data_IF_063195915962
#
_entry.id   IF_063195915962
#
_cell.length_a   1.000
_cell.length_b   1.000
_cell.length_c   1.000
_cell.angle_alpha   90.00
_cell.angle_beta   90.00
_cell.angle_gamma   90.00
#
_symmetry.space_group_name_H-M   'P 1'
#
loop_
_entity.id
_entity.type
_entity.pdbx_description
1 polymer ?
#
# COMPACT_ATOMS: atom_id res chain seq x y z
N UNK A 1 37.17 24.42 -63.56
CA UNK A 1 35.86 25.37 -63.42
C UNK A 1 34.49 24.79 -63.13
N UNK A 2 34.61 25.01 -61.61
CA UNK A 2 33.58 25.60 -61.14
C UNK A 2 32.24 25.45 -61.00
N UNK A 3 31.94 25.26 -59.90
CA UNK A 3 30.32 25.37 -58.96
C UNK A 3 29.10 25.11 -59.80
N UNK A 4 27.82 24.87 -59.58
CA UNK A 4 26.47 25.67 -59.29
C UNK A 4 25.46 24.44 -58.90
N UNK A 5 25.23 24.64 -57.53
CA UNK A 5 24.45 23.95 -56.87
C UNK A 5 23.25 24.55 -56.94
N UNK A 6 21.87 24.44 -57.07
CA UNK A 6 20.58 25.06 -57.25
C UNK A 6 19.67 23.89 -56.72
N UNK A 7 19.05 23.63 -56.27
CA UNK A 7 18.15 23.70 -54.76
C UNK A 7 16.48 22.75 -55.60
N UNK A 8 16.23 22.26 -54.39
CA UNK A 8 14.59 22.19 -54.04
C UNK A 8 14.57 21.22 -53.14
N UNK A 9 14.69 21.49 -51.50
CA UNK A 9 13.50 21.75 -50.88
C UNK A 9 11.63 21.07 -50.93
N UNK A 10 11.93 19.72 -49.48
CA UNK A 10 10.41 19.70 -49.27
C UNK A 10 9.91 18.97 -48.84
N UNK A 11 10.02 17.70 -48.42
CA UNK A 11 8.74 17.13 -47.33
C UNK A 11 7.48 16.91 -48.14
N UNK A 12 7.03 15.34 -47.68
CA UNK A 12 6.03 15.26 -47.62
C UNK A 12 5.83 13.74 -46.63
N UNK A 13 5.87 14.02 -45.12
CA UNK A 13 4.27 14.04 -44.84
C UNK A 13 3.45 13.77 -45.26
N UNK A 14 2.73 12.23 -44.70
CA UNK A 14 1.62 11.95 -43.89
C UNK A 14 1.21 10.90 -44.40
N UNK A 15 0.72 9.50 -43.06
CA UNK A 15 0.79 9.98 -41.68
C UNK A 15 1.25 8.14 -41.40
N UNK A 16 1.53 7.80 -40.32
CA UNK A 16 1.34 7.03 -39.29
C UNK A 16 0.00 7.18 -38.59
N UNK A 17 -0.69 6.91 -39.11
CA UNK A 17 -1.92 6.85 -38.15
C UNK A 17 -2.16 5.73 -37.13
N UNK A 18 -1.29 5.76 -36.14
CA UNK A 18 -1.38 5.49 -34.94
C UNK A 18 -1.87 6.12 -33.42
N UNK A 19 -3.11 7.15 -34.30
CA UNK A 19 -3.50 7.46 -32.88
C UNK A 19 -4.16 6.52 -32.16
N UNK A 20 -3.52 6.08 -31.42
CA UNK A 20 -4.09 5.08 -30.09
C UNK A 20 -4.10 5.84 -29.07
N UNK A 21 -4.10 6.98 -29.07
CA UNK A 21 -4.42 7.64 -27.60
C UNK A 21 -5.62 8.50 -27.94
N UNK A 22 -6.85 7.35 -27.44
CA UNK A 22 -7.42 8.03 -26.10
C UNK A 22 -6.82 7.41 -25.19
N UNK A 23 -6.31 8.30 -24.61
CA UNK A 23 -6.18 8.91 -23.19
C UNK A 23 -7.44 8.15 -22.41
N UNK A 24 -7.88 7.10 -22.32
CA UNK A 24 -8.39 7.22 -20.93
C UNK A 24 -7.63 7.47 -20.36
N UNK A 25 -8.21 8.62 -19.70
CA UNK A 25 -7.62 9.49 -18.18
C UNK A 25 -7.48 8.45 -17.41
N UNK A 26 -6.72 7.49 -16.93
CA UNK A 26 -6.40 6.68 -16.26
C UNK A 26 -5.65 7.81 -15.27
N UNK A 27 -6.70 8.30 -13.99
CA UNK A 27 -6.35 8.74 -13.12
C UNK A 27 -5.29 8.17 -12.42
N UNK A 28 -4.03 8.57 -12.68
CA UNK A 28 -2.81 8.31 -12.24
C UNK A 28 -2.72 8.32 -10.59
N UNK A 29 -4.29 8.09 -9.87
CA UNK A 29 -3.88 8.01 -8.41
C UNK A 29 -2.65 6.94 -7.96
N UNK A 30 -1.63 7.09 -8.44
CA UNK A 30 -0.37 6.24 -8.20
C UNK A 30 0.37 7.15 -7.30
N UNK A 31 -0.48 7.29 -5.63
CA UNK A 31 0.18 7.82 -4.93
C UNK A 31 0.62 6.72 -3.65
N UNK A 32 2.39 7.00 -4.24
CA UNK A 32 2.76 5.50 -3.33
C UNK A 32 2.43 4.58 -2.28
N UNK A 33 2.63 3.44 -1.81
CA UNK A 33 1.93 3.13 -0.33
C UNK A 33 3.52 2.67 0.35
N UNK A 34 4.37 3.44 -0.10
CA UNK A 34 5.89 3.21 0.76
C UNK A 34 6.26 3.57 1.88
N UNK A 35 5.17 4.87 2.13
CA UNK A 35 4.74 5.58 3.62
C UNK A 35 4.42 4.99 4.59
N UNK A 36 3.41 3.60 4.51
CA UNK A 36 3.26 2.94 5.07
C UNK A 36 4.37 0.87 5.51
N UNK A 37 4.88 1.67 5.06
CA UNK A 37 6.45 0.79 4.22
C UNK A 37 7.25 0.84 5.94
N UNK A 38 7.29 -0.49 6.57
CA UNK A 38 8.34 -0.11 8.19
C UNK A 38 7.75 -0.95 9.37
N UNK A 39 8.58 -0.71 10.67
CA UNK A 39 8.22 -1.00 11.50
C UNK A 39 7.38 -0.40 12.15
N UNK A 40 6.69 -0.93 13.58
CA UNK A 40 5.90 0.06 14.25
C UNK A 40 5.29 -0.41 15.85
N UNK A 41 5.79 0.29 16.35
CA UNK A 41 5.54 0.05 17.64
C UNK A 41 4.75 0.45 18.55
N UNK A 42 3.71 -0.53 19.36
CA UNK A 42 2.73 -0.08 19.96
C UNK A 42 2.10 -0.89 21.03
N UNK A 43 0.52 -0.65 21.05
CA UNK A 43 -0.32 -1.79 21.96
C UNK A 43 -0.48 -2.77 21.04
N UNK A 44 -0.54 -4.22 21.74
CA UNK A 44 -1.63 -5.07 21.04
C UNK A 44 -2.80 -5.51 21.91
N UNK A 45 -3.86 -5.52 21.50
CA UNK A 45 -5.17 -6.16 21.90
C UNK A 45 -6.06 -7.17 21.43
N UNK A 46 -5.51 -8.48 22.17
CA UNK A 46 -6.14 -9.22 22.05
C UNK A 46 -7.95 -9.56 22.60
N UNK A 47 -8.89 -10.02 21.86
CA UNK A 47 -10.13 -10.05 22.37
C UNK A 47 -10.24 -11.46 22.80
N UNK A 48 -10.23 -11.86 23.87
CA UNK A 48 -9.87 -13.46 24.36
C UNK A 48 -10.61 -13.32 25.45
N UNK A 49 -10.77 -11.90 26.73
CA UNK A 49 -11.04 -11.96 27.88
C UNK A 49 -10.24 -11.50 29.03
N UNK A 50 -10.48 -10.37 29.93
CA UNK A 50 -9.93 -9.53 30.58
C UNK A 50 -8.55 -9.35 30.90
N UNK A 51 -8.08 -8.16 30.50
CA UNK A 51 -6.30 -7.54 30.58
C UNK A 51 -5.67 -8.16 29.26
N UNK A 52 -6.35 -8.51 28.41
CA UNK A 52 -5.33 -8.86 26.99
C UNK A 52 -4.55 -7.38 26.31
N UNK A 53 -4.38 -6.13 27.12
CA UNK A 53 -3.22 -5.25 26.20
C UNK A 53 -2.07 -5.89 26.58
N UNK A 54 -1.39 -5.77 25.19
CA UNK A 54 0.20 -5.85 25.66
C UNK A 54 1.03 -4.89 24.91
N UNK A 55 1.40 -4.42 25.41
CA UNK A 55 2.71 -3.52 25.37
C UNK A 55 3.86 -3.76 24.63
N UNK A 56 4.25 -2.42 24.10
CA UNK A 56 6.03 -2.65 23.38
C UNK A 56 5.84 -3.61 22.29
N UNK A 57 4.51 -4.07 21.74
CA UNK A 57 5.03 -4.98 20.77
C UNK A 57 5.21 -4.00 19.21
N UNK A 58 5.57 -5.27 18.28
CA UNK A 58 6.18 -4.68 16.86
C UNK A 58 5.22 -5.30 16.16
N UNK A 59 4.88 -4.54 15.22
CA UNK A 59 4.48 -4.99 13.92
C UNK A 59 5.46 -4.80 12.53
N UNK A 60 5.69 -5.53 11.82
CA UNK A 60 6.43 -5.06 10.36
C UNK A 60 5.20 -4.97 9.29
N UNK A 61 5.38 -3.96 8.73
CA UNK A 61 4.24 -3.72 6.85
C UNK A 61 5.74 -3.56 5.85
N UNK A 62 5.24 -4.97 5.26
CA UNK A 62 5.97 -4.93 4.02
C UNK A 62 5.17 -4.54 2.93
N UNK A 63 5.96 -4.50 1.72
CA UNK A 63 5.82 -4.22 0.48
C UNK A 63 5.23 -5.21 -0.62
N UNK A 64 4.30 -5.74 -1.15
CA UNK A 64 4.37 -7.38 -1.73
C UNK A 64 4.37 -7.03 -3.19
N UNK A 65 3.36 -6.01 -3.40
CA UNK A 65 2.86 -5.02 -4.78
C UNK A 65 2.60 -3.47 -4.23
N UNK A 66 2.43 -3.01 -5.70
CA UNK A 66 2.42 -1.65 -5.35
C UNK A 66 1.01 -1.02 -5.13
N UNK A 67 0.25 -1.94 -5.11
CA UNK A 67 -1.25 -1.81 -4.08
C UNK A 67 -1.44 -3.04 -3.06
N UNK A 68 -0.57 -3.55 -2.84
CA UNK A 68 -0.45 -4.58 -1.26
C UNK A 68 0.29 -4.72 -0.68
N UNK A 69 0.30 -4.70 0.75
CA UNK A 69 1.10 -5.12 1.69
C UNK A 69 0.63 -6.53 2.34
N UNK A 70 1.84 -6.64 3.36
CA UNK A 70 2.51 -7.90 3.78
C UNK A 70 2.30 -7.27 5.74
N UNK A 71 1.14 -7.47 6.71
CA UNK A 71 1.36 -7.17 8.04
C UNK A 71 2.12 -8.35 8.50
N UNK A 72 3.04 -8.12 9.79
CA UNK A 72 3.42 -9.35 10.37
C UNK A 72 3.76 -9.26 12.01
N UNK A 73 2.91 -9.54 12.72
CA UNK A 73 3.54 -9.29 14.40
C UNK A 73 4.57 -10.32 14.62
N UNK A 74 5.73 -9.04 15.62
CA UNK A 74 7.18 -9.98 15.31
C UNK A 74 6.88 -10.05 17.28
N UNK A 75 6.23 -11.18 17.27
CA UNK A 75 5.84 -11.81 18.57
C UNK A 75 5.20 -13.01 18.36
N UNK A 76 6.63 -14.65 17.66
CA UNK A 76 5.79 -15.49 17.80
C UNK A 76 5.52 -16.46 18.71
N UNK A 77 5.43 -15.88 19.89
CA UNK A 77 4.97 -16.62 21.19
C UNK A 77 3.21 -16.68 21.65
N UNK A 78 2.65 -15.53 20.59
CA UNK A 78 1.34 -15.01 20.29
C UNK A 78 0.67 -15.78 19.15
N UNK A 79 1.43 -16.46 18.78
CA UNK A 79 1.02 -17.13 17.38
C UNK A 79 0.00 -16.32 16.72
N UNK A 80 0.14 -14.94 16.26
CA UNK A 80 -0.97 -14.83 15.57
C UNK A 80 -0.46 -14.92 14.11
N UNK A 81 -1.59 -14.15 13.29
CA UNK A 81 -1.63 -15.18 11.78
C UNK A 81 -1.20 -13.19 11.01
N UNK A 82 -0.32 -13.94 10.31
CA UNK A 82 -0.23 -12.54 8.84
C UNK A 82 -0.73 -12.23 8.13
N UNK A 83 -1.25 -11.28 7.77
CA UNK A 83 -2.23 -10.49 6.79
C UNK A 83 -1.89 -9.83 5.53
N UNK A 84 -2.32 -10.27 4.12
CA UNK A 84 -1.88 -9.24 3.45
C UNK A 84 -3.41 -8.58 2.67
N UNK A 85 -3.17 -7.35 2.35
CA UNK A 85 -4.08 -6.28 2.08
C UNK A 85 -3.60 -5.59 0.76
N UNK A 86 -4.76 -5.52 0.33
CA UNK A 86 -5.11 -4.58 -0.64
C UNK A 86 -5.43 -3.12 -0.11
N UNK A 87 -4.64 -2.39 -0.27
CA UNK A 87 -4.28 -1.48 0.09
C UNK A 87 -4.96 0.36 -1.32
N UNK A 88 -5.37 1.13 -0.47
CA UNK A 88 -5.32 2.18 -1.21
C UNK A 88 -4.45 4.06 -0.62
N UNK A 89 -3.66 4.40 -1.33
CA UNK A 89 -3.60 5.73 -0.61
C UNK A 89 -4.09 6.48 -1.37
N UNK A 90 -4.72 7.51 -0.06
CA UNK A 90 -5.95 8.68 -0.41
C UNK A 90 -5.21 9.68 -0.51
N UNK A 91 -4.75 10.02 -1.28
CA UNK A 91 -3.94 11.73 -1.39
C UNK A 91 -3.22 11.89 -0.35
N UNK A 92 -2.50 10.57 -0.21
CA UNK A 92 -1.15 11.00 0.63
C UNK A 92 -1.73 10.98 2.03
N UNK A 93 -2.83 11.20 2.64
CA UNK A 93 -3.74 11.38 3.86
C UNK A 93 -3.26 10.51 4.67
N UNK A 94 -3.94 9.48 4.02
CA UNK A 94 -4.17 7.70 4.87
C UNK A 94 -3.64 6.88 3.73
N UNK A 95 -2.90 5.93 4.21
CA UNK A 95 -2.90 4.20 3.33
C UNK A 95 -3.95 3.51 3.72
N UNK A 96 -5.03 3.37 3.29
CA UNK A 96 -6.24 2.29 3.98
C UNK A 96 -6.56 0.97 3.24
N UNK A 97 -6.70 -0.36 3.85
CA UNK A 97 -7.17 -1.52 3.54
C UNK A 97 -8.59 -1.36 2.58
N UNK A 98 -8.93 -2.05 1.76
CA UNK A 98 -10.44 -2.10 1.08
C UNK A 98 -11.26 -2.60 2.26
N UNK A 99 -12.57 -1.85 2.69
CA UNK A 99 -13.46 -2.25 3.68
C UNK A 99 -13.71 -3.69 3.80
N UNK A 100 -13.64 -4.88 2.96
CA UNK A 100 -13.92 -6.47 3.09
C UNK A 100 -12.87 -7.03 2.55
N UNK A 101 -11.69 -6.57 3.38
CA UNK A 101 -10.38 -7.26 3.01
C UNK A 101 -10.33 -8.38 3.89
N UNK A 102 -10.10 -9.69 3.88
CA UNK A 102 -9.89 -10.80 4.00
C UNK A 102 -9.53 -11.14 5.27
N UNK A 103 -10.22 -10.72 6.38
CA UNK A 103 -10.14 -11.55 7.80
C UNK A 103 -9.02 -9.90 8.66
N UNK A 104 -9.33 -8.50 7.78
CA UNK A 104 -9.04 -7.79 8.67
C UNK A 104 -8.91 -5.97 8.19
N UNK A 105 -8.42 -5.22 8.67
CA UNK A 105 -8.44 -3.66 8.41
C UNK A 105 -7.14 -3.46 8.22
N UNK A 106 -6.86 -2.48 7.61
CA UNK A 106 -5.38 -1.60 8.03
C UNK A 106 -5.61 -0.42 7.75
N UNK A 107 -4.96 0.52 8.47
CA UNK A 107 -5.42 2.29 8.45
C UNK A 107 -3.93 2.45 9.09
N UNK A 108 -3.21 3.33 8.02
CA UNK A 108 -2.04 4.24 8.44
C UNK A 108 -2.23 5.74 8.33
N UNK A 109 -2.38 6.52 9.18
CA UNK A 109 -2.10 8.03 8.87
C UNK A 109 -0.76 8.37 8.83
N UNK A 110 -0.53 8.95 7.68
CA UNK A 110 0.63 9.83 7.32
C UNK A 110 1.34 10.76 7.63
N UNK A 111 -0.02 11.82 8.26
CA UNK A 111 0.51 12.59 9.29
C UNK A 111 1.63 12.97 10.32
N UNK A 112 0.55 11.55 11.44
CA UNK A 112 0.86 10.97 12.58
C UNK A 112 1.53 10.04 12.62
N UNK A 113 2.17 9.15 11.03
CA UNK A 113 2.71 8.08 11.24
C UNK A 113 2.40 7.01 11.71
N UNK A 114 1.60 6.80 12.31
CA UNK A 114 0.34 5.88 13.07
C UNK A 114 -0.60 5.23 12.23
N UNK A 115 -0.66 3.83 12.54
CA UNK A 115 -0.85 2.74 11.98
C UNK A 115 -2.17 2.22 13.10
N UNK A 116 -3.04 1.58 12.60
CA UNK A 116 -4.30 0.84 13.22
C UNK A 116 -4.14 -0.45 12.38
N UNK A 117 -4.21 -1.74 13.22
CA UNK A 117 -4.18 -3.24 12.37
C UNK A 117 -5.19 -3.50 12.85
N UNK A 118 -6.12 -4.67 12.75
CA UNK A 118 -7.10 -5.51 13.30
C UNK A 118 -7.17 -6.42 12.44
N UNK A 119 -7.16 -7.90 12.80
CA UNK A 119 -7.35 -8.66 12.13
C UNK A 119 -8.28 -9.78 12.65
N UNK A 120 -9.07 -10.24 11.93
CA UNK A 120 -10.54 -11.17 12.32
C UNK A 120 -9.82 -12.55 12.45
N UNK A 121 -10.42 -13.92 13.08
CA UNK A 121 -10.09 -14.93 12.64
C UNK A 121 -10.92 -15.57 11.18
N UNK A 122 -9.59 -16.03 10.38
CA UNK A 122 -9.81 -16.41 9.37
C UNK A 122 -9.93 -18.36 9.26
N UNK A 123 -9.50 -18.45 10.55
CA UNK A 123 -9.52 -20.52 10.70
C UNK A 123 -9.22 -20.29 12.27
N UNK A 124 -10.06 -21.76 12.31
CA UNK A 124 -10.20 -22.48 13.93
C UNK A 124 -9.00 -22.06 14.33
N UNK A 125 -8.66 -21.35 15.91
CA UNK A 125 -8.19 -21.26 17.08
C UNK A 125 -7.09 -19.76 16.63
N UNK A 126 -7.72 -19.13 15.35
CA UNK A 126 -7.53 -17.59 15.55
C UNK A 126 -8.23 -16.48 16.48
N UNK A 127 -7.35 -15.45 16.92
CA UNK A 127 -8.21 -14.51 17.89
C UNK A 127 -8.35 -13.33 17.27
N UNK A 128 -9.61 -12.48 17.59
CA UNK A 128 -9.59 -10.96 16.95
C UNK A 128 -8.70 -10.18 17.93
N UNK A 129 -7.84 -9.58 17.21
CA UNK A 129 -6.66 -8.66 17.67
C UNK A 129 -6.65 -7.16 17.33
N UNK A 130 -6.60 -6.38 17.54
CA UNK A 130 -6.01 -5.18 17.26
C UNK A 130 -4.96 -4.08 17.87
N UNK A 131 -4.07 -4.05 17.13
CA UNK A 131 -2.73 -3.20 16.91
C UNK A 131 -2.77 -1.94 16.84
N UNK A 132 -2.58 -0.85 17.99
CA UNK A 132 -2.28 0.19 17.39
C UNK A 132 -0.78 0.91 17.82
N UNK A 133 -0.18 1.83 17.12
CA UNK A 133 0.71 2.05 17.02
C UNK A 133 1.77 3.03 16.36
N UNK A 134 3.11 3.44 16.56
CA UNK A 134 3.64 4.89 15.97
C UNK A 134 4.94 4.07 15.04
N UNK A 135 5.12 4.82 13.54
CA UNK A 135 6.54 3.87 13.18
C UNK A 135 7.35 4.87 13.52
N UNK A 136 8.49 3.47 13.54
CA UNK A 136 9.99 4.00 14.07
C UNK A 136 11.43 4.32 13.33
#
# INVERSE_FOLDING_TARGET
>A
MKTKWVTAIIVACVAFAFAGCSKNDEVSNNTSIDAAVGRYKGSLEIVDGSNNTLFDKTIVVSKVSDSRIKVVVEDNALNLPDREFNVTNNMNISITSAAISTGGTFLYDVKENSVVYQAEPTAQGEVLFTFKGNKQ
#
